data_IF_490480869640
#
_entry.id   IF_490480869640
#
_cell.length_a   1.000
_cell.length_b   1.000
_cell.length_c   1.000
_cell.angle_alpha   90.00
_cell.angle_beta   90.00
_cell.angle_gamma   90.00
#
_symmetry.space_group_name_H-M   'P 1'
#
loop_
_entity.id
_entity.type
_entity.pdbx_description
1 polymer ?
#
# COMPACT_ATOMS: atom_id res chain seq x y z
N UNK A 1 -30.24 57.76 9.06
CA UNK A 1 -30.26 58.63 7.71
C UNK A 1 -30.53 57.61 6.64
N UNK A 2 -31.71 56.99 6.45
CA UNK A 2 -32.26 57.14 5.36
C UNK A 2 -31.60 57.87 4.07
N UNK A 3 -31.77 57.23 3.09
CA UNK A 3 -32.45 57.40 1.73
C UNK A 3 -32.32 56.54 0.58
N UNK A 4 -33.33 55.48 0.16
CA UNK A 4 -34.12 55.88 -0.92
C UNK A 4 -33.60 55.04 -2.08
N UNK A 5 -34.57 53.96 -2.50
CA UNK A 5 -34.67 53.48 -4.00
C UNK A 5 -34.93 54.50 -4.93
N UNK A 6 -34.81 54.30 -6.78
CA UNK A 6 -35.94 53.64 -7.21
C UNK A 6 -35.82 52.83 -8.13
N UNK A 7 -37.16 52.05 -8.29
CA UNK A 7 -37.54 51.12 -9.03
C UNK A 7 -37.60 51.90 -11.10
N UNK A 8 -37.03 51.73 -11.83
CA UNK A 8 -37.99 51.32 -13.09
C UNK A 8 -38.62 50.29 -13.59
N UNK A 9 -39.66 50.25 -13.74
CA UNK A 9 -40.71 49.29 -15.02
C UNK A 9 -40.26 49.87 -16.23
N UNK A 10 -40.54 49.25 -17.25
CA UNK A 10 -40.80 49.00 -18.69
C UNK A 10 -41.26 47.87 -19.39
N UNK A 11 -42.29 48.78 -19.57
CA UNK A 11 -43.67 47.75 -20.31
C UNK A 11 -43.30 46.91 -21.74
N UNK A 12 -43.80 45.58 -21.45
CA UNK A 12 -44.13 44.73 -22.92
C UNK A 12 -44.20 45.63 -24.15
N UNK A 13 -44.24 44.51 -25.22
CA UNK A 13 -44.61 44.84 -26.61
C UNK A 13 -44.61 43.22 -27.63
N UNK A 14 -45.74 43.06 -27.09
CA UNK A 14 -46.29 41.69 -28.18
C UNK A 14 -45.97 42.23 -29.79
N UNK A 15 -45.49 41.20 -30.37
CA UNK A 15 -45.19 41.10 -31.92
C UNK A 15 -45.71 40.00 -32.47
N UNK A 16 -46.65 39.16 -33.02
CA UNK A 16 -46.81 38.04 -33.67
C UNK A 16 -46.35 38.59 -35.25
N UNK A 17 -45.45 37.60 -35.63
CA UNK A 17 -45.86 37.69 -37.65
C UNK A 17 -45.23 35.72 -37.43
N UNK A 18 -46.27 35.34 -38.36
CA UNK A 18 -46.10 34.40 -38.40
C UNK A 18 -46.36 34.29 -40.31
N UNK A 19 -45.12 33.55 -40.91
CA UNK A 19 -44.99 33.71 -42.00
C UNK A 19 -44.23 32.38 -42.21
N UNK A 20 -44.34 31.17 -42.92
CA UNK A 20 -44.30 30.20 -43.01
C UNK A 20 -42.81 30.04 -44.46
N UNK A 21 -42.65 28.80 -44.42
CA UNK A 21 -41.97 28.13 -46.00
C UNK A 21 -40.56 28.11 -46.13
N UNK A 22 -40.23 26.90 -46.09
CA UNK A 22 -39.14 26.25 -46.99
C UNK A 22 -38.46 25.52 -45.97
N UNK A 23 -37.92 24.29 -46.55
CA UNK A 23 -36.77 23.26 -45.50
C UNK A 23 -35.85 23.57 -46.35
N UNK A 24 -34.52 23.73 -45.21
CA UNK A 24 -33.18 23.25 -45.99
C UNK A 24 -32.69 22.31 -44.94
N UNK A 25 -32.72 20.84 -45.54
CA UNK A 25 -31.93 20.22 -44.72
C UNK A 25 -30.28 20.69 -44.37
N UNK A 26 -30.12 20.73 -43.64
CA UNK A 26 -28.75 21.32 -43.34
C UNK A 26 -28.32 19.34 -43.54
N UNK A 27 -26.66 19.47 -44.30
CA UNK A 27 -26.30 18.16 -44.12
C UNK A 27 -26.01 17.63 -42.79
N UNK A 28 -26.08 16.38 -42.59
CA UNK A 28 -25.94 15.95 -40.95
C UNK A 28 -24.22 16.22 -41.16
N UNK A 29 -24.06 16.80 -39.77
CA UNK A 29 -22.02 16.76 -39.33
C UNK A 29 -21.86 15.08 -39.30
N UNK A 30 -20.59 14.86 -39.15
CA UNK A 30 -20.58 13.39 -39.62
C UNK A 30 -20.55 13.35 -37.68
N UNK A 31 -21.02 12.31 -37.41
CA UNK A 31 -20.78 12.03 -35.78
C UNK A 31 -19.08 12.16 -35.66
N UNK A 32 -19.16 12.22 -34.31
CA UNK A 32 -17.69 12.11 -33.87
C UNK A 32 -17.56 10.88 -33.41
N UNK A 33 -16.12 10.21 -33.58
CA UNK A 33 -15.60 8.90 -33.43
C UNK A 33 -16.79 8.99 -32.15
N UNK A 34 -17.45 7.82 -32.24
CA UNK A 34 -18.34 7.41 -31.04
C UNK A 34 -17.44 6.55 -30.14
N UNK A 35 -17.15 7.53 -28.74
CA UNK A 35 -16.50 6.34 -27.87
C UNK A 35 -17.15 5.66 -27.25
N UNK A 36 -16.56 4.23 -28.06
CA UNK A 36 -16.89 2.78 -27.62
C UNK A 36 -17.54 2.74 -25.99
N UNK A 37 -18.60 1.98 -25.45
CA UNK A 37 -18.66 2.02 -24.38
C UNK A 37 -17.91 0.86 -24.02
N UNK A 38 -17.15 1.54 -22.99
CA UNK A 38 -15.74 0.21 -21.89
C UNK A 38 -16.55 -0.49 -21.78
N UNK A 39 -16.40 -1.21 -21.56
CA UNK A 39 -17.13 -2.65 -20.84
C UNK A 39 -16.93 -2.48 -19.34
N UNK A 40 -18.36 -2.81 -19.03
CA UNK A 40 -18.82 -2.59 -17.85
C UNK A 40 -17.72 -3.41 -16.66
N UNK A 41 -17.07 -3.37 -15.65
CA UNK A 41 -16.56 -3.81 -15.09
C UNK A 41 -17.59 -5.51 -14.19
N UNK A 42 -16.90 -6.73 -14.27
CA UNK A 42 -17.68 -7.70 -13.78
C UNK A 42 -17.82 -7.87 -12.81
N UNK A 43 -16.99 -7.23 -11.97
CA UNK A 43 -16.74 -7.72 -10.31
C UNK A 43 -16.66 -5.63 -9.89
N UNK A 44 -16.79 -5.60 -8.26
CA UNK A 44 -16.67 -4.13 -7.61
C UNK A 44 -15.76 -4.92 -6.80
N UNK A 45 -14.30 -4.46 -6.35
CA UNK A 45 -13.65 -5.27 -5.11
C UNK A 45 -13.02 -4.13 -4.65
N UNK A 46 -13.56 -4.33 -3.18
CA UNK A 46 -12.51 -3.81 -2.29
C UNK A 46 -11.09 -4.35 -1.53
N UNK A 47 -9.88 -2.92 -1.89
CA UNK A 47 -8.56 -3.32 -1.24
C UNK A 47 -8.42 -2.45 0.15
N UNK A 48 -8.10 -3.22 0.88
CA UNK A 48 -7.65 -2.60 2.33
C UNK A 48 -7.02 -1.44 2.36
N UNK A 49 -5.52 -1.60 1.34
CA UNK A 49 -4.64 -0.79 1.39
C UNK A 49 -4.10 -1.00 0.44
N UNK A 50 -2.88 -0.53 -0.11
CA UNK A 50 -2.28 0.06 -1.95
C UNK A 50 -1.36 -1.37 -2.21
N UNK A 51 -0.74 -2.27 -1.69
CA UNK A 51 -0.22 -3.24 -2.04
C UNK A 51 -1.25 -4.21 -2.44
N UNK A 52 -2.34 -4.46 -1.93
CA UNK A 52 -3.75 -5.59 -2.10
C UNK A 52 -4.20 -4.61 -3.40
N UNK A 53 -4.59 -3.21 -3.38
CA UNK A 53 -5.10 -2.58 -4.65
C UNK A 53 -4.56 -2.63 -5.92
N UNK A 54 -3.18 -2.79 -5.76
CA UNK A 54 -1.99 -3.44 -6.99
C UNK A 54 -2.33 -5.07 -7.50
N UNK A 55 -2.10 -5.44 -6.44
CA UNK A 55 -2.61 -7.04 -6.82
C UNK A 55 -4.19 -6.72 -7.59
N UNK A 56 -4.91 -6.47 -6.89
CA UNK A 56 -6.51 -6.60 -7.80
C UNK A 56 -6.48 -5.91 -8.88
N UNK A 57 -5.90 -5.07 -8.94
CA UNK A 57 -5.68 -4.01 -10.53
C UNK A 57 -4.92 -4.95 -11.52
N UNK A 58 -3.45 -5.45 -10.96
CA UNK A 58 -2.75 -6.39 -11.67
C UNK A 58 -3.15 -7.53 -12.23
N UNK A 59 -4.19 -8.06 -11.69
CA UNK A 59 -4.49 -9.38 -11.63
C UNK A 59 -6.20 -9.31 -12.30
N UNK A 60 -7.45 -8.59 -11.82
CA UNK A 60 -8.37 -8.34 -12.47
C UNK A 60 -8.37 -7.15 -13.90
N UNK A 61 -7.14 -6.62 -13.93
CA UNK A 61 -7.65 -5.91 -15.87
C UNK A 61 -8.78 -5.06 -15.43
N UNK A 62 -9.19 -5.09 -16.88
CA UNK A 62 -10.02 -4.46 -17.09
C UNK A 62 -11.92 -5.28 -16.40
N UNK A 63 -11.73 -6.37 -16.31
CA UNK A 63 -13.13 -6.97 -15.62
C UNK A 63 -13.35 -6.82 -14.12
N UNK A 64 -12.20 -5.63 -13.55
CA UNK A 64 -12.53 -5.78 -12.09
C UNK A 64 -12.52 -4.09 -12.25
N UNK A 65 -13.46 -3.39 -11.72
CA UNK A 65 -13.18 -1.95 -10.41
C UNK A 65 -13.14 -2.22 -8.95
N UNK A 66 -11.72 -1.60 -8.64
CA UNK A 66 -11.01 -1.59 -7.34
C UNK A 66 -11.69 -0.50 -6.88
N UNK A 67 -11.66 -0.38 -5.46
CA UNK A 67 -11.82 0.56 -4.66
C UNK A 67 -11.01 0.49 -3.71
N UNK A 68 -9.82 1.40 -3.38
CA UNK A 68 -9.09 1.37 -2.18
C UNK A 68 -9.79 1.84 -0.80
N UNK A 69 -9.77 1.10 0.48
CA UNK A 69 -10.14 2.19 1.58
C UNK A 69 -9.35 2.90 2.18
N UNK A 70 -7.62 2.51 1.98
CA UNK A 70 -7.34 3.52 2.61
C UNK A 70 -6.78 4.69 1.22
N UNK A 71 -7.15 6.04 1.82
CA UNK A 71 -6.48 7.21 1.45
C UNK A 71 -5.18 7.23 0.64
N UNK A 72 -4.86 7.72 -0.24
CA UNK A 72 -3.63 7.85 -0.59
C UNK A 72 -3.04 8.80 0.13
N UNK A 73 -1.43 8.65 0.79
CA UNK A 73 -0.63 9.15 1.81
C UNK A 73 -1.16 9.44 3.21
N UNK A 74 -2.07 8.58 3.08
CA UNK A 74 -2.85 8.22 5.42
C UNK A 74 -1.75 7.03 5.56
N UNK A 75 -1.46 6.53 6.76
CA UNK A 75 -0.87 5.55 7.02
C UNK A 75 -1.92 3.97 7.46
N UNK A 76 -2.02 3.23 7.00
CA UNK A 76 -2.77 2.11 6.38
C UNK A 76 -3.22 1.29 8.31
N UNK A 77 -2.05 1.91 9.37
CA UNK A 77 -2.21 1.14 10.34
C UNK A 77 -3.18 1.37 11.38
N UNK A 78 -3.22 2.75 11.36
CA UNK A 78 -4.44 3.78 11.89
C UNK A 78 -5.44 4.42 11.07
N UNK A 79 -5.84 2.89 9.64
CA UNK A 79 -7.35 3.65 8.53
C UNK A 79 -8.45 3.64 9.52
N UNK A 80 -9.36 4.46 9.34
CA UNK A 80 -10.47 4.83 10.04
C UNK A 80 -11.71 4.18 8.59
N UNK A 81 -12.60 3.58 8.93
CA UNK A 81 -13.72 3.89 7.95
C UNK A 81 -14.69 4.81 8.51
N UNK A 82 -15.21 5.31 6.93
CA UNK A 82 -16.48 6.57 7.40
C UNK A 82 -17.51 5.33 7.31
N UNK A 83 -18.44 6.11 7.43
CA UNK A 83 -19.97 4.82 7.31
C UNK A 83 -20.28 4.73 5.86
N UNK A 84 -19.94 5.54 5.35
CA UNK A 84 -19.75 5.20 3.29
C UNK A 84 -18.73 4.53 3.10
N UNK A 85 -17.74 4.38 3.18
CA UNK A 85 -17.23 3.38 3.44
C UNK A 85 -17.71 2.17 4.09
N UNK A 86 -17.93 1.84 4.82
CA UNK A 86 -18.53 0.54 5.57
C UNK A 86 -19.73 -0.02 4.21
N UNK A 87 -20.39 1.13 4.34
CA UNK A 87 -21.69 0.83 3.11
C UNK A 87 -21.08 0.24 1.86
N UNK A 88 -19.92 0.57 1.25
CA UNK A 88 -19.83 0.61 0.25
C UNK A 88 -18.79 -1.28 0.19
N UNK A 89 -17.92 -1.73 1.35
CA UNK A 89 -17.82 -3.05 1.45
C UNK A 89 -19.33 -3.74 1.81
N UNK A 90 -19.83 -3.34 2.27
CA UNK A 90 -21.12 -4.39 2.16
C UNK A 90 -22.11 -4.52 1.33
N UNK A 91 -21.50 -3.67 0.11
CA UNK A 91 -21.89 -3.75 -1.43
C UNK A 91 -21.20 -4.95 -2.35
N UNK A 92 -19.44 -4.19 -2.19
CA UNK A 92 -18.57 -5.31 -3.14
C UNK A 92 -18.63 -6.91 -3.40
N UNK A 93 -18.26 -7.10 -3.91
CA UNK A 93 -18.20 -8.69 -4.41
C UNK A 93 -17.59 -9.31 -3.65
N UNK A 94 -16.51 -8.52 -3.55
CA UNK A 94 -15.27 -8.75 -3.03
C UNK A 94 -14.51 -8.12 -2.40
N UNK A 95 -13.82 -8.12 -1.24
CA UNK A 95 -13.09 -7.18 -0.24
C UNK A 95 -11.74 -7.85 0.27
N UNK A 96 -10.29 -7.78 -0.29
CA UNK A 96 -9.25 -8.39 0.13
C UNK A 96 -8.59 -7.12 1.09
N UNK A 97 -8.34 -8.32 2.28
CA UNK A 97 -7.28 -7.54 3.31
C UNK A 97 -6.87 -8.48 3.88
N UNK A 98 -5.74 -7.75 4.72
CA UNK A 98 -5.16 -8.66 5.88
C UNK A 98 -5.76 -9.06 7.42
N UNK A 99 -6.15 -9.70 7.69
CA UNK A 99 -6.79 -9.31 9.23
C UNK A 99 -5.14 -9.34 10.14
N UNK A 100 -5.67 -8.81 10.99
CA UNK A 100 -4.56 -7.96 12.48
C UNK A 100 -4.00 -7.02 11.75
N UNK A 101 -4.34 -6.54 10.16
CA UNK A 101 -3.61 -5.14 10.09
C UNK A 101 -3.85 -4.42 10.42
N UNK A 102 -5.52 -3.87 9.91
CA UNK A 102 -6.24 -2.76 10.28
C UNK A 102 -7.26 -3.00 11.01
N UNK A 103 -7.17 -2.42 12.13
CA UNK A 103 -8.15 -3.20 13.33
C UNK A 103 -9.80 -2.66 12.96
N UNK A 104 -10.50 -1.12 11.90
CA UNK A 104 -11.39 -0.86 11.52
C UNK A 104 -11.42 -1.49 10.29
N UNK A 105 -11.03 -2.21 9.68
CA UNK A 105 -11.38 -2.92 8.63
C UNK A 105 -11.60 -4.14 8.80
N UNK A 106 -10.72 -4.88 9.64
CA UNK A 106 -11.15 -6.00 10.57
C UNK A 106 -12.58 -6.37 10.85
N UNK A 107 -13.34 -5.35 11.55
CA UNK A 107 -14.40 -4.44 12.46
C UNK A 107 -15.52 -4.82 11.28
N UNK A 108 -15.20 -4.11 10.19
CA UNK A 108 -16.07 -3.92 9.82
C UNK A 108 -16.33 -5.47 8.49
N UNK A 109 -15.61 -5.94 7.65
CA UNK A 109 -15.79 -7.37 7.06
C UNK A 109 -16.17 -8.00 8.19
N UNK A 110 -15.66 -8.48 9.70
CA UNK A 110 -16.51 -9.23 10.09
C UNK A 110 -18.54 -8.80 10.45
N UNK A 111 -18.46 -7.98 10.07
CA UNK A 111 -19.87 -7.12 10.20
C UNK A 111 -20.74 -7.14 9.53
N UNK A 112 -19.89 -7.17 8.28
CA UNK A 112 -21.23 -7.03 7.00
C UNK A 112 -20.74 -7.32 5.34
N UNK A 113 -19.30 -8.16 5.48
CA UNK A 113 -18.67 -8.69 4.22
C UNK A 113 -17.91 -10.06 4.41
N UNK A 114 -18.24 -10.38 5.32
CA UNK A 114 -17.70 -11.92 5.72
C UNK A 114 -17.73 -12.80 4.80
N UNK A 115 -18.82 -13.02 4.23
CA UNK A 115 -18.76 -13.89 2.54
C UNK A 115 -18.15 -13.79 1.76
N UNK A 116 -17.80 -12.10 1.45
CA UNK A 116 -17.30 -11.50 0.66
C UNK A 116 -15.54 -11.41 0.66
N UNK A 117 -15.19 -11.80 1.32
CA UNK A 117 -13.92 -11.51 1.70
C UNK A 117 -12.97 -12.13 1.66
N UNK A 118 -11.59 -11.76 1.26
CA UNK A 118 -10.37 -12.98 0.92
C UNK A 118 -9.54 -12.15 2.15
N UNK A 119 -8.79 -13.03 2.73
CA UNK A 119 -8.32 -12.81 3.89
C UNK A 119 -6.81 -13.00 3.41
N UNK A 120 -5.87 -12.10 2.73
CA UNK A 120 -4.92 -12.68 2.36
C UNK A 120 -3.63 -13.22 3.33
N UNK A 121 -3.64 -13.50 4.88
CA UNK A 121 -2.91 -13.79 5.50
C UNK A 121 -2.37 -15.22 5.57
N UNK A 122 -3.78 -16.25 4.69
CA UNK A 122 -3.25 -17.44 4.60
C UNK A 122 -2.44 -17.81 3.51
N UNK A 123 -2.21 -16.79 2.70
CA UNK A 123 -1.00 -16.79 1.21
C UNK A 123 0.26 -16.26 1.73
N UNK A 124 -0.19 -15.14 2.49
CA UNK A 124 1.28 -14.71 2.49
C UNK A 124 2.60 -15.10 3.31
N UNK A 125 2.16 -16.43 3.95
CA UNK A 125 3.24 -17.04 4.63
C UNK A 125 3.73 -16.18 5.69
N UNK A 126 2.90 -15.54 6.37
CA UNK A 126 3.29 -14.75 7.95
C UNK A 126 3.76 -15.46 8.94
N UNK A 127 5.53 -15.34 9.01
CA UNK A 127 6.22 -16.53 9.82
C UNK A 127 6.82 -15.44 10.76
N UNK A 128 7.31 -14.29 10.30
CA UNK A 128 8.02 -13.37 11.42
C UNK A 128 7.16 -12.38 12.36
N UNK A 129 7.00 -12.93 13.78
CA UNK A 129 7.04 -12.23 15.00
C UNK A 129 7.70 -10.56 15.85
N UNK A 130 7.50 -9.87 15.59
CA UNK A 130 8.24 -8.74 16.30
C UNK A 130 8.19 -9.18 17.22
N UNK A 131 8.88 -9.20 17.98
CA UNK A 131 9.60 -8.92 19.46
C UNK A 131 9.53 -7.58 20.03
N UNK A 132 8.68 -7.16 20.76
CA UNK A 132 8.85 -5.94 21.33
C UNK A 132 10.25 -5.38 22.29
N UNK A 133 10.51 -6.25 22.47
CA UNK A 133 11.26 -5.64 24.06
C UNK A 133 13.34 -5.79 23.73
N UNK A 134 13.07 -5.96 22.30
CA UNK A 134 14.71 -5.50 21.96
C UNK A 134 15.98 -6.73 23.05
N UNK A 135 15.19 -7.64 23.37
CA UNK A 135 15.87 -8.54 23.92
C UNK A 135 16.56 -9.67 23.48
N UNK A 136 18.17 -10.24 23.29
CA UNK A 136 18.51 -11.32 22.51
C UNK A 136 17.61 -12.35 23.21
N UNK A 137 16.68 -13.38 22.58
CA UNK A 137 16.37 -14.36 22.59
C UNK A 137 17.08 -15.92 22.01
N UNK A 138 18.51 -15.47 22.11
CA UNK A 138 19.26 -16.61 21.47
C UNK A 138 19.46 -17.72 21.98
N UNK A 139 19.13 -17.40 23.54
CA UNK A 139 18.46 -18.90 24.35
C UNK A 139 17.41 -19.92 24.62
N UNK A 140 16.04 -19.10 24.26
CA UNK A 140 14.55 -18.96 25.05
C UNK A 140 14.22 -20.74 23.77
N UNK A 141 13.21 -21.04 24.14
CA UNK A 141 12.16 -22.31 23.74
C UNK A 141 11.54 -21.51 23.07
N UNK A 142 10.78 -22.33 22.03
CA UNK A 142 10.12 -21.76 20.77
C UNK A 142 8.49 -21.67 21.81
N UNK A 143 8.32 -21.70 22.31
CA UNK A 143 7.28 -22.28 24.00
C UNK A 143 7.28 -20.82 24.64
N UNK A 144 8.45 -20.66 24.63
CA UNK A 144 8.74 -18.94 25.57
C UNK A 144 9.25 -18.02 24.99
N UNK A 145 9.09 -17.76 23.55
CA UNK A 145 8.83 -16.90 22.46
C UNK A 145 7.58 -17.17 22.23
N UNK A 146 6.69 -17.62 22.14
CA UNK A 146 4.93 -17.47 21.90
C UNK A 146 4.31 -16.70 23.32
N UNK A 147 4.98 -17.04 24.37
CA UNK A 147 4.41 -15.79 25.89
C UNK A 147 4.65 -14.75 25.83
N UNK A 148 6.12 -14.32 25.15
CA UNK A 148 6.26 -12.57 24.94
C UNK A 148 5.66 -12.09 23.89
N UNK A 149 5.72 -12.93 22.98
CA UNK A 149 4.82 -12.08 21.52
C UNK A 149 3.92 -11.09 21.51
N UNK A 150 4.46 -10.20 22.40
CA UNK A 150 3.33 -8.76 22.81
C UNK A 150 3.41 -7.93 21.34
N UNK A 151 4.07 -8.61 20.32
CA UNK A 151 4.14 -7.59 19.35
C UNK A 151 3.47 -7.65 17.98
N UNK A 152 2.66 -9.14 18.23
CA UNK A 152 2.06 -9.56 16.93
C UNK A 152 3.00 -10.40 15.61
N UNK A 153 2.46 -10.39 14.91
CA UNK A 153 2.69 -10.88 13.11
C UNK A 153 3.04 -9.80 12.14
N UNK A 154 4.34 -10.08 12.08
CA UNK A 154 4.95 -9.02 10.76
C UNK A 154 3.30 -8.63 9.64
N UNK A 155 3.11 -7.63 9.45
CA UNK A 155 1.90 -7.70 8.28
C UNK A 155 2.54 -7.64 6.71
N UNK A 156 4.07 -7.43 7.02
CA UNK A 156 4.56 -6.24 5.59
C UNK A 156 5.32 -7.26 4.31
N UNK A 157 4.31 -8.25 4.66
CA UNK A 157 4.60 -9.47 3.64
C UNK A 157 5.39 -9.44 2.10
N UNK A 158 4.21 -8.15 1.42
CA UNK A 158 4.63 -7.55 -0.07
C UNK A 158 6.41 -7.04 -0.10
N UNK A 159 6.63 -6.63 0.64
CA UNK A 159 8.54 -6.44 0.56
C UNK A 159 9.02 -7.32 0.31
N UNK A 160 8.86 -8.80 0.54
CA UNK A 160 9.16 -9.95 -0.09
C UNK A 160 8.56 -10.23 -1.22
N UNK A 161 9.13 -9.76 -2.04
CA UNK A 161 8.34 -10.35 -3.90
C UNK A 161 7.64 -11.88 -3.95
N UNK A 162 8.54 -12.83 -3.51
CA UNK A 162 7.89 -14.22 -3.32
C UNK A 162 6.41 -14.54 -2.75
N UNK A 163 6.59 -13.66 -1.72
CA UNK A 163 5.17 -13.56 -0.98
C UNK A 163 4.04 -13.01 -1.17
N UNK A 164 4.57 -11.70 -1.72
CA UNK A 164 3.12 -10.94 -2.59
C UNK A 164 2.80 -11.96 -4.39
N UNK A 165 3.83 -12.02 -4.66
CA UNK A 165 3.58 -13.41 -5.54
C UNK A 165 2.18 -14.63 -5.39
N UNK A 166 2.72 -14.98 -4.16
CA UNK A 166 1.72 -15.98 -3.72
C UNK A 166 0.15 -15.24 -3.71
N UNK A 167 -0.02 -14.00 -3.14
CA UNK A 167 -1.03 -13.21 -2.81
C UNK A 167 -1.98 -13.39 -4.01
N UNK A 168 -0.90 -12.41 -4.80
CA UNK A 168 -1.55 -12.34 -6.59
C UNK A 168 -2.09 -13.68 -7.01
N UNK A 169 -1.38 -14.51 -6.56
CA UNK A 169 -2.12 -15.99 -7.49
C UNK A 169 -3.32 -16.16 -6.17
N UNK A 170 -3.74 -16.17 -5.51
CA UNK A 170 -4.91 -16.50 -4.24
C UNK A 170 -5.91 -15.15 -4.69
N UNK A 171 -5.68 -13.88 -4.98
CA UNK A 171 -6.17 -13.38 -5.59
C UNK A 171 -7.19 -13.42 -7.40
N UNK A 172 -6.28 -14.21 -8.11
CA UNK A 172 -6.56 -14.93 -9.07
C UNK A 172 -7.66 -15.60 -8.96
N UNK A 173 -7.26 -16.87 -8.04
CA UNK A 173 -8.54 -17.89 -8.05
C UNK A 173 -9.65 -17.42 -7.32
N UNK A 174 -9.79 -16.27 -6.35
CA UNK A 174 -11.12 -15.77 -5.79
C UNK A 174 -11.55 -15.21 -7.10
N UNK A 175 -11.36 -14.25 -8.06
CA UNK A 175 -11.50 -13.50 -9.33
C UNK A 175 -12.40 -14.33 -9.76
N UNK A 176 -11.39 -15.50 -10.19
CA UNK A 176 -12.49 -16.59 -11.29
C UNK A 176 -13.37 -17.46 -10.88
N UNK A 177 -13.58 -17.84 -9.34
CA UNK A 177 -14.26 -18.34 -8.38
C UNK A 177 -15.92 -17.50 -8.74
N UNK A 178 -15.58 -16.35 -8.54
CA UNK A 178 -16.32 -15.45 -9.05
C UNK A 178 -16.95 -15.01 -10.32
N UNK A 179 -15.88 -14.94 -10.96
CA UNK A 179 -16.13 -14.31 -12.23
C UNK A 179 -15.35 -15.63 -13.24
N UNK A 180 -16.02 -16.55 -13.42
CA UNK A 180 -15.42 -17.83 -14.42
C UNK A 180 -15.59 -17.52 -16.06
N UNK A 181 -15.84 -16.84 -16.08
CA UNK A 181 -15.84 -16.14 -17.85
C UNK A 181 -14.54 -15.41 -17.61
N UNK A 182 -13.74 -14.67 -16.75
CA UNK A 182 -12.84 -13.97 -16.71
C UNK A 182 -11.86 -15.17 -16.19
N UNK A 183 -11.79 -16.25 -16.04
CA UNK A 183 -10.88 -16.81 -15.16
C UNK A 183 -9.37 -17.05 -15.99
N UNK A 184 -9.33 -17.39 -17.27
CA UNK A 184 -8.57 -17.38 -18.21
C UNK A 184 -7.80 -16.46 -18.49
N UNK A 185 -8.25 -14.78 -18.02
CA UNK A 185 -7.37 -13.56 -18.27
C UNK A 185 -6.90 -13.78 -16.95
N UNK A 186 -7.91 -13.28 -15.81
CA UNK A 186 -6.99 -13.57 -14.32
C UNK A 186 -5.95 -14.42 -13.98
N UNK A 187 -6.01 -16.04 -14.36
CA UNK A 187 -4.76 -16.58 -14.32
C UNK A 187 -3.34 -15.80 -15.29
N UNK A 188 -3.99 -15.42 -16.48
CA UNK A 188 -2.88 -15.10 -17.58
C UNK A 188 -2.39 -13.59 -16.53
N UNK A 189 -3.05 -12.70 -15.98
CA UNK A 189 -2.51 -11.43 -15.50
C UNK A 189 -1.74 -11.66 -14.60
N UNK A 190 -2.17 -13.16 -13.56
CA UNK A 190 -1.25 -13.28 -12.30
C UNK A 190 -0.11 -14.03 -13.04
N UNK A 191 0.08 -14.66 -13.81
CA UNK A 191 1.22 -15.25 -13.69
C UNK A 191 1.98 -14.13 -14.89
N UNK A 192 2.16 -12.93 -15.56
CA UNK A 192 2.55 -12.20 -15.62
C UNK A 192 3.02 -11.14 -14.71
N UNK A 193 2.19 -10.74 -13.56
CA UNK A 193 2.57 -10.33 -12.59
C UNK A 193 3.83 -10.60 -11.68
N UNK A 194 3.42 -12.13 -11.82
CA UNK A 194 4.61 -13.26 -10.55
C UNK A 194 5.71 -12.94 -11.37
N UNK A 195 5.68 -13.53 -12.61
CA UNK A 195 7.02 -13.33 -13.56
C UNK A 195 8.05 -11.54 -13.49
N UNK A 196 7.12 -11.09 -13.04
CA UNK A 196 7.79 -9.13 -12.95
C UNK A 196 8.30 -9.28 -11.32
N UNK A 197 7.58 -9.96 -10.50
CA UNK A 197 7.70 -10.36 -8.89
C UNK A 197 9.12 -11.00 -8.96
N UNK A 198 9.50 -11.90 -9.77
CA UNK A 198 10.61 -12.86 -9.83
C UNK A 198 11.34 -12.15 -10.29
N UNK A 199 11.43 -11.37 -11.33
CA UNK A 199 12.34 -10.81 -11.97
C UNK A 199 13.17 -9.69 -10.51
N UNK A 200 12.39 -9.29 -9.84
CA UNK A 200 12.48 -7.89 -9.11
C UNK A 200 13.09 -8.67 -7.78
N UNK A 201 12.48 -10.49 -7.88
CA UNK A 201 13.26 -10.89 -6.81
C UNK A 201 15.17 -11.05 -6.97
N UNK A 202 15.03 -11.25 -8.07
CA UNK A 202 16.30 -11.76 -8.67
C UNK A 202 17.31 -10.26 -8.93
N UNK A 203 17.02 -9.05 -8.81
CA UNK A 203 17.45 -8.09 -8.77
C UNK A 203 17.82 -7.60 -7.34
N UNK A 204 17.48 -7.71 -6.37
CA UNK A 204 16.82 -7.29 -5.46
C UNK A 204 18.08 -8.39 -4.68
N UNK A 205 18.00 -9.50 -5.06
CA UNK A 205 19.24 -11.02 -4.80
C UNK A 205 20.66 -10.56 -4.74
N UNK A 206 20.50 -10.39 -6.40
CA UNK A 206 22.25 -9.94 -7.29
C UNK A 206 22.31 -8.60 -6.23
N UNK A 207 21.55 -7.44 -6.27
CA UNK A 207 21.97 -6.40 -5.58
C UNK A 207 21.97 -5.93 -4.14
N UNK A 208 21.65 -6.93 -3.00
CA UNK A 208 22.19 -6.82 -2.06
C UNK A 208 23.09 -8.45 -1.31
N UNK A 209 23.41 -9.33 -2.27
CA UNK A 209 24.43 -10.47 -1.85
C UNK A 209 26.08 -10.11 -1.41
N UNK A 210 26.25 -9.03 -1.53
CA UNK A 210 27.99 -8.51 -1.80
C UNK A 210 27.85 -7.42 -0.21
N UNK A 211 26.43 -7.10 0.44
CA UNK A 211 26.82 -5.61 1.07
C UNK A 211 27.84 -5.96 2.50
N UNK A 212 28.22 -4.78 2.53
CA UNK A 212 29.22 -4.89 3.86
C UNK A 212 28.64 -4.77 5.54
N UNK A 213 27.74 -4.04 5.52
CA UNK A 213 26.85 -3.95 6.80
C UNK A 213 25.17 -5.02 6.55
N UNK A 214 25.06 -5.44 6.86
CA UNK A 214 23.77 -6.16 7.30
C UNK A 214 21.97 -5.59 8.08
N UNK A 215 23.10 -5.00 9.17
CA UNK A 215 22.69 -4.48 9.98
C UNK A 215 21.23 -3.28 9.50
N UNK A 216 20.49 -3.49 9.32
CA UNK A 216 18.95 -2.61 8.98
C UNK A 216 18.52 -1.81 10.17
N UNK A 217 18.71 -0.32 10.30
CA UNK A 217 17.94 0.58 10.96
C UNK A 217 16.86 1.39 10.35
N UNK A 218 15.40 1.17 10.99
CA UNK A 218 14.49 1.57 9.79
C UNK A 218 13.59 2.71 10.83
N UNK A 219 12.40 3.10 10.36
CA UNK A 219 12.26 3.92 11.02
C UNK A 219 10.98 3.38 11.89
N UNK A 220 10.08 2.16 11.42
CA UNK A 220 9.52 1.43 11.92
C UNK A 220 10.01 -0.33 11.27
N UNK A 221 9.38 -1.37 11.95
CA UNK A 221 9.54 -2.51 12.05
C UNK A 221 8.92 -3.03 10.58
N UNK A 222 9.10 -2.63 9.64
CA UNK A 222 7.97 -3.08 8.28
C UNK A 222 9.16 -4.03 7.17
N UNK A 223 10.22 -3.73 7.55
CA UNK A 223 11.35 -4.39 6.53
C UNK A 223 11.74 -5.98 6.97
N UNK A 224 10.83 -6.55 7.69
CA UNK A 224 11.36 -7.85 8.23
C UNK A 224 11.44 -9.12 7.34
N UNK A 225 10.35 -9.15 5.94
CA UNK A 225 10.46 -10.26 5.22
C UNK A 225 11.53 -9.71 4.15
N UNK A 226 11.44 -8.34 3.79
CA UNK A 226 12.97 -8.05 3.27
C UNK A 226 14.22 -8.54 3.91
N UNK A 227 14.84 -8.11 4.77
CA UNK A 227 15.99 -8.45 5.79
C UNK A 227 15.75 -9.94 5.79
N UNK A 228 14.99 -10.88 6.20
CA UNK A 228 14.86 -12.24 6.09
C UNK A 228 15.31 -12.78 4.80
N UNK A 229 15.12 -12.50 3.21
CA UNK A 229 14.75 -12.40 2.27
C UNK A 229 16.51 -12.62 2.00
N UNK A 230 17.20 -11.63 2.14
CA UNK A 230 18.13 -11.24 1.54
C UNK A 230 19.15 -10.96 2.19
N UNK A 231 19.22 -12.09 3.92
CA UNK A 231 20.50 -12.10 4.46
C UNK A 231 20.53 -10.57 4.97
N UNK A 232 19.97 -9.85 5.50
CA UNK A 232 19.67 -8.68 6.22
C UNK A 232 19.11 -8.81 7.74
N UNK A 233 19.65 -8.17 8.95
CA UNK A 233 18.98 -7.98 9.75
C UNK A 233 18.48 -6.48 10.23
N UNK A 234 16.98 -6.68 10.51
CA UNK A 234 16.20 -5.06 10.63
C UNK A 234 16.46 -4.81 11.87
N UNK A 235 16.22 -3.80 12.47
CA UNK A 235 16.53 -2.93 13.99
C UNK A 235 15.09 -1.62 13.78
N UNK A 236 14.09 -1.50 14.12
CA UNK A 236 13.04 -0.78 13.70
C UNK A 236 13.29 0.13 14.87
N UNK A 237 13.17 1.54 14.75
CA UNK A 237 13.50 2.96 15.59
C UNK A 237 11.89 2.63 16.81
N UNK A 238 10.59 2.09 15.94
CA UNK A 238 9.52 2.03 16.50
C UNK A 238 9.09 0.42 15.82
N UNK A 239 8.41 -0.14 16.79
CA UNK A 239 7.66 -1.81 16.44
C UNK A 239 7.22 -1.95 15.14
N UNK A 240 6.07 -2.99 15.37
CA UNK A 240 5.35 -2.96 13.84
C UNK A 240 4.10 -1.84 13.61
N UNK A 241 4.54 -0.43 14.14
CA UNK A 241 3.34 0.28 13.80
C UNK A 241 4.11 1.53 13.82
N UNK A 242 4.28 2.81 12.92
CA UNK A 242 5.10 3.83 13.21
C UNK A 242 5.00 4.73 14.23
N UNK A 243 3.48 4.66 14.26
CA UNK A 243 2.76 5.50 15.74
C UNK A 243 3.60 4.87 17.49
N UNK A 244 4.40 4.27 17.00
CA UNK A 244 4.92 3.41 18.31
C UNK A 244 5.99 4.28 19.10
N UNK A 245 5.77 4.78 19.85
CA UNK A 245 6.91 5.52 20.80
C UNK A 245 8.01 4.88 21.32
N UNK A 246 9.31 4.82 20.81
CA UNK A 246 10.02 4.13 21.88
C UNK A 246 10.29 5.54 23.08
N UNK A 247 10.94 4.36 23.67
CA UNK A 247 11.22 5.11 25.40
C UNK A 247 12.60 5.64 25.07
N UNK A 248 12.17 6.40 26.06
CA UNK A 248 14.32 7.18 26.14
C UNK A 248 15.11 6.42 26.25
N UNK A 249 15.29 4.99 26.86
CA UNK A 249 15.90 3.76 27.14
C UNK A 249 16.24 3.43 25.61
N UNK A 250 15.41 2.77 25.00
CA UNK A 250 15.45 2.11 23.97
C UNK A 250 15.86 3.27 22.42
N UNK A 251 16.17 4.35 22.72
CA UNK A 251 16.46 5.70 21.84
C UNK A 251 17.72 5.28 22.60
N UNK A 252 18.56 5.43 23.25
CA UNK A 252 19.75 5.22 23.49
C UNK A 252 20.51 3.90 23.01
N UNK A 253 19.73 2.99 23.77
CA UNK A 253 20.42 1.53 23.30
C UNK A 253 20.12 1.67 21.84
N UNK A 254 19.84 2.16 20.77
CA UNK A 254 19.66 2.25 19.62
C UNK A 254 20.59 3.02 19.21
N UNK A 255 21.46 3.77 19.78
CA UNK A 255 22.15 4.83 19.47
C UNK A 255 23.91 4.12 19.72
N UNK A 256 23.50 3.25 20.55
CA UNK A 256 24.61 2.65 21.00
C UNK A 256 24.66 1.23 20.09
N UNK A 257 23.56 0.90 19.98
CA UNK A 257 24.16 -0.28 19.12
C UNK A 257 24.59 0.06 17.23
N UNK A 258 23.45 1.21 16.98
CA UNK A 258 24.16 2.07 15.72
C UNK A 258 25.66 2.21 15.77
N UNK A 259 26.36 2.56 16.86
CA UNK A 259 27.52 2.67 17.14
C UNK A 259 28.63 1.75 17.40
N UNK A 260 27.83 0.47 17.65
CA UNK A 260 28.58 -0.87 17.82
C UNK A 260 28.88 -1.77 16.83
N UNK A 261 27.77 -1.86 15.68
CA UNK A 261 27.43 -2.85 14.35
C UNK A 261 28.22 -1.95 13.35
N UNK A 262 28.64 -0.76 13.67
CA UNK A 262 29.37 0.63 12.33
C UNK A 262 28.55 0.48 10.94
N UNK A 263 27.32 0.40 11.70
CA UNK A 263 26.17 0.87 9.97
C UNK A 263 26.55 2.24 9.66
N UNK A 264 26.45 2.86 8.80
CA UNK A 264 26.94 4.14 8.02
C UNK A 264 25.06 5.08 8.01
N UNK A 265 24.26 4.02 7.76
CA UNK A 265 23.26 4.93 7.23
C UNK A 265 22.00 4.40 8.12
N UNK A 266 20.98 5.16 8.69
CA UNK A 266 19.90 4.54 8.99
C UNK A 266 18.92 5.04 8.41
N UNK A 267 17.31 4.68 8.31
CA UNK A 267 16.40 4.94 7.06
C UNK A 267 14.86 5.91 7.65
N UNK A 268 14.80 6.40 7.49
CA UNK A 268 13.59 7.37 7.84
C UNK A 268 12.03 6.55 6.72
N UNK A 269 11.40 7.43 6.48
CA UNK A 269 10.15 6.52 5.67
C UNK A 269 9.31 8.06 4.83
N UNK A 270 8.71 7.46 3.95
CA UNK A 270 7.82 8.60 3.43
C UNK A 270 6.74 8.85 4.15
N UNK A 271 5.93 8.26 5.17
CA UNK A 271 4.49 8.94 5.70
C UNK A 271 4.64 8.76 6.50
N UNK A 272 5.64 9.16 7.25
CA UNK A 272 6.16 9.07 8.84
C UNK A 272 6.89 10.40 9.32
N UNK A 273 6.80 11.28 10.28
CA UNK A 273 7.99 12.00 10.41
C UNK A 273 9.26 11.53 10.74
N UNK A 274 10.55 12.03 10.06
CA UNK A 274 11.68 11.74 9.98
C UNK A 274 12.11 12.03 11.51
N UNK A 275 11.22 12.76 12.84
CA UNK A 275 12.48 13.70 13.20
C UNK A 275 13.11 12.66 14.34
N UNK A 276 12.85 11.59 14.22
CA UNK A 276 13.48 10.56 15.46
C UNK A 276 14.61 9.91 14.79
N UNK A 277 14.41 9.52 13.67
CA UNK A 277 15.62 8.75 12.84
C UNK A 277 16.87 10.06 12.74
N UNK A 278 16.20 11.22 12.47
CA UNK A 278 17.30 12.28 12.18
C UNK A 278 18.21 12.34 13.87
N UNK A 279 17.36 12.18 14.62
CA UNK A 279 17.76 12.60 16.01
C UNK A 279 19.07 11.36 16.30
N UNK A 280 18.68 10.29 15.84
CA UNK A 280 19.51 8.68 16.03
C UNK A 280 20.50 9.13 15.12
N UNK A 281 20.49 9.16 13.60
CA UNK A 281 21.44 9.37 13.07
C UNK A 281 22.38 10.49 13.43
N UNK A 282 22.07 11.71 14.06
CA UNK A 282 22.92 12.87 14.56
C UNK A 282 23.78 12.38 15.96
N UNK A 283 23.51 11.73 16.59
CA UNK A 283 23.62 11.31 18.13
C UNK A 283 24.61 10.09 17.67
N UNK A 284 24.49 9.14 16.66
CA UNK A 284 25.14 8.48 16.03
C UNK A 284 26.47 8.26 15.49
N UNK A 285 26.17 9.59 14.97
CA UNK A 285 27.29 10.32 13.61
C UNK A 285 26.86 9.43 12.32
N UNK A 286 26.08 8.88 11.93
CA UNK A 286 25.55 8.53 10.94
C UNK A 286 24.53 9.01 9.53
N UNK A 287 24.69 8.91 8.75
CA UNK A 287 23.92 9.27 7.88
C UNK A 287 21.78 8.98 7.44
N UNK A 288 21.33 9.87 7.01
CA UNK A 288 20.01 9.36 7.38
C UNK A 288 19.79 9.23 5.22
N UNK A 289 19.17 7.95 4.91
CA UNK A 289 18.20 7.79 3.55
C UNK A 289 17.08 7.39 3.75
N UNK A 290 16.25 7.42 2.92
CA UNK A 290 14.77 6.92 3.05
C UNK A 290 14.73 5.79 2.06
N UNK A 291 13.73 4.65 2.92
CA UNK A 291 13.06 3.64 2.74
C UNK A 291 12.22 3.73 2.43
N UNK A 292 11.33 3.12 1.29
CA UNK A 292 9.88 3.30 1.27
C UNK A 292 9.03 1.77 1.49
N UNK A 293 7.90 2.23 2.91
CA UNK A 293 7.70 0.46 2.80
C UNK A 293 6.55 0.21 1.97
N UNK A 294 6.21 0.88 1.62
CA UNK A 294 5.12 0.99 0.11
C UNK A 294 3.77 0.38 0.82
N UNK A 295 3.66 1.53 1.97
CA UNK A 295 2.04 1.17 2.42
C UNK A 295 1.00 1.93 1.86
N UNK A 296 1.40 3.03 1.03
CA UNK A 296 0.85 4.09 -0.25
C UNK A 296 1.82 4.30 -0.95
N UNK A 297 1.14 4.91 -1.86
CA UNK A 297 2.38 5.62 -2.89
C UNK A 297 2.06 7.56 -2.73
N UNK A 298 2.63 8.11 -2.84
CA UNK A 298 2.53 9.51 -2.99
C UNK A 298 3.68 10.50 -3.29
N UNK A 299 3.41 11.63 -3.45
CA UNK A 299 4.15 12.55 -4.83
C UNK A 299 5.47 12.84 -3.76
N UNK A 300 5.56 11.57 -2.17
CA UNK A 300 6.66 12.02 -1.76
C UNK A 300 7.47 10.61 -2.30
N UNK A 301 7.11 9.46 -2.65
CA UNK A 301 7.61 7.97 -2.99
C UNK A 301 8.60 8.67 -3.60
N UNK A 302 9.45 7.43 -3.81
CA UNK A 302 10.67 7.45 -4.61
C UNK A 302 10.64 7.09 -6.13
N UNK A 303 9.14 6.53 -6.50
CA UNK A 303 8.81 6.20 -7.97
C UNK A 303 6.82 6.26 -7.89
N UNK A 304 6.34 5.69 -8.91
CA UNK A 304 5.13 5.96 -8.92
C UNK A 304 4.24 4.83 -8.45
N UNK A 305 5.10 3.57 -8.87
CA UNK A 305 4.28 2.41 -8.70
C UNK A 305 5.87 1.60 -7.69
N UNK A 306 4.78 0.37 -7.29
CA UNK A 306 5.32 -1.15 -6.35
C UNK A 306 6.90 -1.32 -7.05
N UNK A 307 6.95 -1.57 -8.75
CA UNK A 307 8.35 -1.71 -8.83
C UNK A 307 9.45 -0.72 -8.99
N UNK A 308 9.23 0.30 -9.52
CA UNK A 308 9.97 1.55 -9.11
C UNK A 308 10.31 1.90 -7.68
N UNK A 309 9.37 1.96 -7.08
CA UNK A 309 9.64 2.13 -5.34
C UNK A 309 10.73 1.22 -4.62
N UNK A 310 10.55 -0.23 -5.24
CA UNK A 310 11.50 -1.06 -4.96
C UNK A 310 12.69 -1.23 -5.65
N UNK A 311 12.61 -0.69 -6.72
CA UNK A 311 14.07 -0.09 -7.27
C UNK A 311 14.72 0.59 -6.62
N UNK A 312 14.14 2.05 -6.58
CA UNK A 312 14.42 2.61 -5.17
C UNK A 312 15.03 2.74 -4.11
N UNK A 313 14.80 1.74 -3.24
CA UNK A 313 14.83 0.90 -2.12
C UNK A 313 15.88 0.07 -2.30
N UNK A 314 16.18 -0.24 -3.65
CA UNK A 314 17.01 -1.27 -3.77
C UNK A 314 18.66 -0.40 -3.70
N UNK A 315 18.47 0.63 -4.53
CA UNK A 315 19.86 1.59 -5.14
C UNK A 315 20.24 2.08 -3.61
N UNK A 316 19.08 2.64 -2.90
CA UNK A 316 18.99 3.70 -1.57
C UNK A 316 20.30 2.28 -0.57
N UNK A 317 19.51 1.04 -0.50
CA UNK A 317 20.17 -0.03 0.29
C UNK A 317 21.57 -0.08 -0.24
N UNK A 318 21.41 -0.43 -1.14
CA UNK A 318 22.75 -0.61 -2.24
C UNK A 318 24.17 0.49 -1.78
N UNK A 319 23.87 1.82 -1.49
CA UNK A 319 24.66 2.61 -0.61
C UNK A 319 25.05 2.79 0.44
N UNK A 320 24.09 2.75 1.44
CA UNK A 320 23.78 2.52 2.63
C UNK A 320 24.72 1.31 3.53
N UNK A 321 24.05 0.34 3.08
CA UNK A 321 25.34 -0.85 3.32
C UNK A 321 26.24 -1.51 2.64
N UNK A 322 26.54 -0.19 1.68
CA UNK A 322 27.73 -0.56 0.82
C UNK A 322 28.38 -1.55 0.37
N UNK A 323 27.28 -2.58 -0.70
CA UNK A 323 26.75 -3.14 -1.77
C UNK A 323 28.16 -2.94 -2.99
N UNK A 324 28.17 -3.59 -3.33
CA UNK A 324 29.22 -3.56 -4.78
C UNK A 324 28.85 -4.26 -5.64
#
# INVERSE_FOLDING_TARGET
MILMKPSLLVTAAVGALVLGGCGSEAPDAPAGPGETPQPEAALDVAAAFYPLQLAVERVGGTRVAVTSLTTPGADPHDAELTPREVGRLAEADLVVFLSAFQPAVDDAVRTVATDAALDVAAYADLSLVATDDGHDHSGESEEEHAEHAEGGTDPHFWLDPTRYASVAEAVADRLAELDPEGAQEYAANAADFTAELTALDEELASGLATCTHRDLVTGHAAFGYLADRYDLHQEGIAGLSPESEPSAAQVRDLVDHVRETGVTTVYAETLVSPALTETIAREAGVEVAVLDPIEGVTDASPGTDYFEIMRANLQTLRSGQGCA
#
